data_IF_737097207728
#
_entry.id   IF_737097207728
#
_cell.length_a   1.000
_cell.length_b   1.000
_cell.length_c   1.000
_cell.angle_alpha   90.00
_cell.angle_beta   90.00
_cell.angle_gamma   90.00
#
_symmetry.space_group_name_H-M   'P 1'
#
loop_
_entity.id
_entity.type
_entity.pdbx_description
1 polymer ?
#
# COMPACT_ATOMS: atom_id res chain seq x y z
N UNK A 1 -7.25 2.02 4.56
CA UNK A 1 -7.84 1.88 5.56
C UNK A 1 -7.02 2.84 6.72
N UNK A 2 -7.63 3.72 6.90
CA UNK A 2 -6.90 4.97 8.20
C UNK A 2 -7.00 4.54 9.47
N UNK A 3 -8.39 4.04 9.76
CA UNK A 3 -8.61 4.03 11.33
C UNK A 3 -8.37 2.24 11.66
N UNK A 4 -7.75 1.93 12.98
CA UNK A 4 -7.29 1.26 13.60
C UNK A 4 -8.73 0.08 13.68
N UNK A 5 -9.74 0.28 14.27
CA UNK A 5 -10.85 -0.36 14.22
C UNK A 5 -11.57 -0.41 13.27
N UNK A 6 -12.48 -1.61 13.40
CA UNK A 6 -13.61 -2.15 12.24
C UNK A 6 -14.74 -1.30 11.92
N UNK A 7 -15.10 -1.16 10.71
CA UNK A 7 -16.34 -0.21 10.44
C UNK A 7 -15.87 1.44 10.74
N UNK A 8 -13.98 1.59 10.22
CA UNK A 8 -13.66 3.01 10.11
C UNK A 8 -13.96 3.77 11.77
N UNK A 9 -13.58 2.84 13.01
CA UNK A 9 -14.13 3.16 13.96
C UNK A 9 -12.54 3.38 14.59
N UNK A 10 -11.95 4.08 15.82
CA UNK A 10 -10.68 4.23 16.35
C UNK A 10 -9.72 5.40 15.78
N UNK A 11 -8.27 5.24 16.38
CA UNK A 11 -7.63 6.11 15.83
C UNK A 11 -7.11 6.24 14.66
N UNK A 12 -6.97 6.99 13.68
CA UNK A 12 -6.08 7.30 12.76
C UNK A 12 -4.57 6.79 12.70
N UNK A 13 -4.32 5.75 11.63
CA UNK A 13 -2.96 5.25 11.77
C UNK A 13 -2.19 5.59 10.60
N UNK A 14 -0.92 5.12 10.39
CA UNK A 14 0.07 5.11 9.15
C UNK A 14 -0.95 4.26 7.82
N UNK A 15 -2.32 3.38 8.23
CA UNK A 15 -2.35 2.99 7.24
C UNK A 15 -3.01 1.19 7.59
N UNK A 16 -4.28 0.60 7.63
CA UNK A 16 -4.28 -0.86 7.84
C UNK A 16 -4.72 -2.06 6.91
N UNK A 17 -4.10 -1.64 5.76
CA UNK A 17 -4.41 -2.15 4.40
C UNK A 17 -4.78 -1.30 3.26
N UNK A 18 -4.35 -1.67 1.97
CA UNK A 18 -5.16 -1.16 0.94
C UNK A 18 -5.31 -1.91 -0.02
N UNK A 19 -5.89 -1.80 -1.45
CA UNK A 19 -6.44 -2.20 -2.32
C UNK A 19 -5.99 -1.77 -4.05
N UNK A 20 -5.46 -2.36 -4.72
CA UNK A 20 -5.44 -1.64 -6.06
C UNK A 20 -5.83 -2.77 -7.12
N UNK A 21 -6.66 -2.34 -8.75
CA UNK A 21 -7.01 -0.99 -8.70
C UNK A 21 -8.42 -0.14 -7.79
N UNK A 22 -8.47 0.74 -7.52
CA UNK A 22 -9.17 1.76 -6.71
C UNK A 22 -11.04 1.82 -7.84
N UNK A 23 -11.69 1.27 -7.72
CA UNK A 23 -13.12 1.61 -7.97
C UNK A 23 -13.54 3.18 -8.27
N UNK A 24 -13.01 3.58 -7.05
CA UNK A 24 -13.60 5.30 -7.20
C UNK A 24 -12.55 5.92 -8.08
N UNK A 25 -11.85 5.34 -8.49
CA UNK A 25 -10.63 6.08 -9.33
C UNK A 25 -10.87 6.03 -10.91
N UNK A 26 -11.73 6.84 -10.91
CA UNK A 26 -12.45 6.61 -12.61
C UNK A 26 -11.82 6.90 -13.63
N UNK A 27 -11.79 6.94 -14.69
CA UNK A 27 -10.67 7.79 -15.87
C UNK A 27 -11.15 9.05 -15.90
N UNK A 28 -12.44 9.35 -15.80
CA UNK A 28 -13.00 11.04 -15.65
C UNK A 28 -12.23 11.93 -14.14
N UNK A 29 -11.71 10.53 -13.17
CA UNK A 29 -10.99 11.42 -11.95
C UNK A 29 -9.94 11.41 -12.23
N UNK A 30 -9.15 10.51 -12.90
CA UNK A 30 -7.87 10.91 -13.55
C UNK A 30 -7.38 11.71 -14.16
N UNK A 31 -8.08 11.97 -15.08
CA UNK A 31 -7.62 13.41 -16.40
C UNK A 31 -7.85 14.31 -15.37
N UNK A 32 -9.08 14.75 -14.70
CA UNK A 32 -9.10 15.53 -13.72
C UNK A 32 -7.79 15.98 -13.17
N UNK A 33 -7.41 14.92 -12.10
CA UNK A 33 -5.85 14.51 -11.48
C UNK A 33 -4.65 15.15 -12.46
N UNK A 34 -4.71 14.50 -13.40
CA UNK A 34 -3.03 15.07 -14.41
C UNK A 34 -3.07 16.13 -14.40
N UNK A 35 -4.72 17.05 -15.22
CA UNK A 35 -5.11 18.40 -15.29
C UNK A 35 -4.98 19.28 -13.97
N UNK A 36 -5.20 18.92 -13.15
CA UNK A 36 -5.42 20.21 -12.32
C UNK A 36 -4.12 20.23 -11.01
N UNK A 37 -4.08 18.79 -11.04
CA UNK A 37 -3.58 18.10 -9.83
C UNK A 37 -1.94 18.07 -10.07
N UNK A 38 -1.68 16.59 -10.72
CA UNK A 38 -0.30 16.57 -11.16
C UNK A 38 0.16 17.17 -11.91
N UNK A 39 -0.17 17.38 -12.88
CA UNK A 39 0.45 18.34 -13.80
C UNK A 39 0.94 19.28 -12.85
N UNK A 40 0.54 20.33 -12.77
CA UNK A 40 0.86 21.49 -12.54
C UNK A 40 1.35 21.26 -10.86
N UNK A 41 1.59 20.61 -10.07
CA UNK A 41 2.29 20.22 -8.76
C UNK A 41 3.69 20.15 -9.23
N UNK A 42 3.87 19.34 -10.41
CA UNK A 42 5.21 19.12 -11.21
C UNK A 42 5.80 20.60 -11.54
N UNK A 43 5.05 21.30 -12.37
CA UNK A 43 5.14 22.52 -12.74
C UNK A 43 6.02 23.42 -11.57
N UNK A 44 5.15 23.57 -11.12
CA UNK A 44 5.23 24.76 -9.84
C UNK A 44 6.61 24.07 -9.35
N UNK A 45 7.34 23.02 -9.03
CA UNK A 45 8.52 22.66 -8.40
C UNK A 45 9.28 23.28 -9.27
N UNK A 46 9.26 23.00 -10.49
CA UNK A 46 10.04 23.50 -11.34
C UNK A 46 10.07 24.96 -11.85
N UNK A 47 9.75 25.57 -11.90
CA UNK A 47 9.28 26.58 -11.21
C UNK A 47 9.84 27.51 -10.48
N UNK A 48 9.83 26.58 -9.22
CA UNK A 48 10.69 27.23 -8.06
C UNK A 48 12.09 27.01 -8.28
N UNK A 49 12.69 26.26 -8.95
CA UNK A 49 14.19 25.95 -9.16
C UNK A 49 14.41 24.45 -8.26
N UNK A 50 13.03 23.76 -8.15
CA UNK A 50 13.39 22.47 -7.70
C UNK A 50 12.33 21.22 -8.18
N UNK A 51 12.95 21.55 -9.40
CA UNK A 51 12.55 20.63 -10.24
C UNK A 51 12.64 19.13 -9.28
N UNK A 52 11.35 17.99 -9.01
CA UNK A 52 11.25 16.97 -8.64
C UNK A 52 10.94 15.50 -9.63
N UNK A 53 11.99 14.56 -9.37
CA UNK A 53 12.00 13.49 -10.20
C UNK A 53 12.10 11.91 -9.08
N UNK A 54 11.54 11.15 -9.39
CA UNK A 54 10.89 10.35 -8.34
C UNK A 54 9.80 9.94 -8.32
N UNK A 55 9.32 9.12 -6.98
CA UNK A 55 7.83 8.93 -6.46
C UNK A 55 6.88 10.04 -6.05
N UNK A 56 5.88 10.44 -5.82
CA UNK A 56 5.22 11.50 -5.73
C UNK A 56 3.79 10.59 -5.62
N UNK A 57 3.35 10.11 -4.01
CA UNK A 57 2.10 9.74 -3.36
C UNK A 57 1.08 10.84 -3.26
N UNK A 58 -0.19 10.73 -3.79
CA UNK A 58 -0.98 12.27 -3.91
C UNK A 58 -2.48 11.31 -2.91
N UNK A 59 -2.17 11.76 -1.55
CA UNK A 59 -3.06 11.33 -0.67
C UNK A 59 -4.69 12.27 -1.49
N UNK A 60 -5.42 11.80 -1.77
CA UNK A 60 -6.59 12.07 -2.84
C UNK A 60 -8.05 12.59 -1.58
N UNK A 61 -8.78 12.98 -1.13
CA UNK A 61 -10.11 13.58 -1.06
C UNK A 61 -11.26 13.09 -2.37
N UNK A 62 -11.79 12.37 -2.54
CA UNK A 62 -13.87 12.64 -3.56
C UNK A 62 -14.45 13.18 -2.97
N UNK A 63 -14.66 14.57 -3.40
CA UNK A 63 -16.04 15.27 -2.91
C UNK A 63 -16.56 15.86 -3.96
N UNK A 64 -17.87 16.15 -3.74
CA UNK A 64 -18.60 16.72 -4.58
C UNK A 64 -18.62 17.51 -4.99
N UNK A 65 -17.19 18.21 -5.20
CA UNK A 65 -16.95 19.13 -5.96
C UNK A 65 -15.46 19.04 -6.73
N UNK A 66 -15.53 17.73 -6.75
CA UNK A 66 -14.18 17.05 -7.19
C UNK A 66 -12.77 16.82 -6.45
N UNK A 67 -12.34 16.07 -6.82
CA UNK A 67 -11.10 15.83 -6.65
C UNK A 67 -10.33 16.81 -5.07
N UNK A 68 -9.69 16.53 -4.47
CA UNK A 68 -9.18 17.48 -3.10
C UNK A 68 -7.46 16.90 -3.14
N UNK A 69 -6.57 17.54 -2.69
CA UNK A 69 -5.28 17.02 -2.04
C UNK A 69 -5.25 17.07 -0.73
N UNK A 70 -5.24 16.30 0.12
CA UNK A 70 -4.80 16.35 1.75
C UNK A 70 -3.01 16.18 2.14
N UNK A 71 -2.76 15.14 1.06
CA UNK A 71 -0.94 15.26 1.83
C UNK A 71 -0.33 14.90 0.58
N UNK A 72 0.76 15.36 0.07
CA UNK A 72 1.74 14.63 -0.82
C UNK A 72 2.86 13.61 -0.07
N UNK A 73 3.36 12.60 -0.61
CA UNK A 73 4.57 12.14 0.18
C UNK A 73 5.65 11.44 -1.63
N UNK A 74 7.01 11.93 -0.96
CA UNK A 74 7.65 12.10 -1.97
C UNK A 74 8.08 10.64 -1.90
N UNK A 75 7.76 9.75 -2.10
CA UNK A 75 7.78 8.30 -1.60
C UNK A 75 6.49 7.10 -2.16
N UNK A 76 7.08 5.85 -2.47
CA UNK A 76 5.50 5.12 -2.33
C UNK A 76 5.20 5.61 -1.04
N UNK A 77 3.87 5.60 -1.03
CA UNK A 77 3.34 5.17 0.21
C UNK A 77 3.40 3.47 0.99
N UNK A 78 2.67 3.63 1.99
CA UNK A 78 2.87 2.40 2.68
C UNK A 78 1.59 2.12 3.58
N UNK A 79 0.75 1.45 3.31
CA UNK A 79 0.78 0.26 2.67
C UNK A 79 0.56 0.04 1.04
N UNK A 80 0.85 1.09 0.42
CA UNK A 80 0.27 1.20 -1.17
C UNK A 80 1.14 1.13 -1.96
N UNK A 81 2.33 0.79 -1.42
CA UNK A 81 3.55 0.26 -2.23
C UNK A 81 3.03 -1.44 -2.42
N UNK A 82 2.63 -1.99 -1.60
CA UNK A 82 2.22 -3.62 -1.22
C UNK A 82 1.23 -4.07 -2.65
N UNK A 83 0.15 -2.71 -3.27
CA UNK A 83 -0.84 -3.89 -3.79
C UNK A 83 -0.29 -2.77 -5.26
N UNK A 84 0.68 -1.90 -5.06
CA UNK A 84 0.85 -1.39 -6.66
C UNK A 84 2.01 -1.79 -7.25
N UNK A 85 3.36 -2.47 -6.57
CA UNK A 85 4.53 -3.24 -7.33
C UNK A 85 4.02 -5.02 -7.82
N UNK A 86 3.56 -5.74 -6.88
CA UNK A 86 3.20 -6.36 -7.39
C UNK A 86 2.38 -6.49 -8.61
N UNK A 87 1.78 -5.76 -9.05
CA UNK A 87 0.93 -5.53 -9.97
C UNK A 87 1.79 -5.05 -11.51
N UNK A 88 2.96 -4.64 -11.22
CA UNK A 88 4.09 -4.25 -12.11
C UNK A 88 4.47 -4.88 -13.10
N UNK A 89 4.50 -4.77 -14.04
CA UNK A 89 4.81 -6.01 -15.00
C UNK A 89 5.96 -5.38 -15.76
N UNK A 90 6.38 -3.64 -15.79
CA UNK A 90 7.66 -3.15 -16.14
C UNK A 90 8.32 -3.61 -14.95
N UNK A 91 9.82 -3.39 -15.44
CA UNK A 91 11.10 -3.77 -14.77
C UNK A 91 11.04 -2.64 -13.75
N UNK A 92 11.17 -2.13 -12.11
CA UNK A 92 10.90 -1.12 -11.57
C UNK A 92 12.73 -0.38 -11.74
N UNK A 93 13.28 -1.05 -12.32
CA UNK A 93 14.88 -0.81 -11.92
C UNK A 93 14.67 0.20 -13.50
N UNK A 94 14.19 -0.51 -14.24
CA UNK A 94 14.03 0.52 -15.74
C UNK A 94 13.22 1.53 -15.40
N UNK A 95 13.06 1.75 -15.11
CA UNK A 95 11.51 2.80 -14.12
C UNK A 95 12.53 3.73 -13.60
N UNK A 96 13.23 3.18 -12.46
CA UNK A 96 13.45 4.25 -11.79
C UNK A 96 15.20 4.50 -12.53
N UNK A 97 16.10 4.28 -13.47
CA UNK A 97 16.86 4.47 -14.01
C UNK A 97 16.56 5.72 -15.11
N UNK A 98 15.20 5.30 -15.58
CA UNK A 98 14.73 6.37 -16.49
C UNK A 98 14.15 7.69 -16.05
N UNK A 99 13.91 7.49 -14.55
CA UNK A 99 13.39 8.61 -13.45
C UNK A 99 14.69 9.35 -13.18
N UNK A 100 15.98 9.00 -13.44
CA UNK A 100 17.01 9.94 -13.30
C UNK A 100 17.65 10.31 -14.17
N UNK A 101 17.80 9.61 -15.01
CA UNK A 101 18.23 10.07 -16.46
C UNK A 101 16.83 11.09 -17.14
N UNK A 102 15.43 11.26 -16.65
CA UNK A 102 14.77 11.98 -17.63
C UNK A 102 13.92 11.17 -19.10
N UNK A 103 13.91 10.26 -18.92
CA UNK A 103 13.37 9.92 -20.56
C UNK A 103 12.54 8.66 -19.62
N UNK A 104 11.79 9.37 -18.88
CA UNK A 104 10.68 8.43 -17.88
C UNK A 104 9.26 8.21 -19.24
N UNK A 105 9.37 9.30 -20.28
CA UNK A 105 8.56 9.42 -21.07
C UNK A 105 8.28 8.68 -21.99
N UNK A 106 9.30 7.81 -22.25
CA UNK A 106 9.82 7.18 -23.36
C UNK A 106 9.96 5.46 -22.55
N UNK A 107 9.26 5.19 -21.53
CA UNK A 107 8.72 4.45 -20.93
C UNK A 107 7.65 3.47 -21.05
N UNK A 108 6.94 2.38 -21.36
CA UNK A 108 5.93 2.14 -21.65
C UNK A 108 5.54 1.31 -20.21
N UNK A 109 5.01 1.95 -19.27
CA UNK A 109 4.88 1.54 -17.70
C UNK A 109 3.33 0.65 -17.85
N UNK A 110 3.67 -0.52 -17.88
CA UNK A 110 2.54 -1.50 -17.59
C UNK A 110 2.51 -2.03 -16.31
N UNK A 111 1.04 -2.43 -16.26
CA UNK A 111 0.29 -2.78 -15.09
C UNK A 111 -0.67 -3.98 -15.31
N UNK A 112 -0.77 -5.40 -14.86
CA UNK A 112 -1.49 -6.07 -14.66
C UNK A 112 -2.92 -6.03 -14.92
N UNK A 113 -3.99 -6.54 -14.85
CA UNK A 113 -5.36 -6.25 -15.07
C UNK A 113 -5.70 -7.01 -13.86
N UNK A 114 -5.25 -7.90 -13.07
CA UNK A 114 -5.57 -8.11 -11.77
C UNK A 114 -5.93 -7.14 -10.58
N UNK A 115 -6.22 -7.33 -9.52
CA UNK A 115 -6.66 -6.77 -8.47
C UNK A 115 -5.45 -7.35 -7.26
N UNK A 116 -5.24 -6.78 -6.21
CA UNK A 116 -4.65 -6.86 -5.69
C UNK A 116 -4.92 -6.19 -3.98
N UNK A 117 -5.18 -6.98 -2.68
CA UNK A 117 -5.22 -6.47 -1.71
C UNK A 117 -4.02 -6.61 -0.76
N UNK A 118 -3.83 -5.62 0.31
CA UNK A 118 -2.95 -6.05 1.61
C UNK A 118 -3.82 -5.82 2.55
N UNK A 119 -3.77 -6.52 3.56
CA UNK A 119 -3.97 -6.44 4.89
C UNK A 119 -3.23 -6.82 5.94
N UNK A 120 -2.92 -5.53 6.98
CA UNK A 120 -1.76 -4.97 7.58
C UNK A 120 -1.95 -5.39 9.05
N UNK A 121 -1.13 -6.67 9.55
CA UNK A 121 -1.35 -7.13 10.86
C UNK A 121 -0.68 -6.32 11.95
N UNK A 122 -1.16 -5.71 12.63
CA UNK A 122 -0.40 -4.81 13.95
C UNK A 122 -0.36 -5.68 15.12
N UNK A 123 0.36 -4.98 15.96
CA UNK A 123 0.39 -5.44 17.31
C UNK A 123 -0.38 -4.81 18.17
N UNK A 124 -1.50 -4.89 19.15
CA UNK A 124 -2.34 -4.91 19.85
C UNK A 124 -1.92 -3.72 20.98
N UNK A 125 -2.94 -2.76 20.54
CA UNK A 125 -2.45 -1.32 21.29
C UNK A 125 -2.32 -0.31 20.48
N UNK A 126 -1.71 -0.86 19.03
CA UNK A 126 -1.38 0.36 17.92
C UNK A 126 -2.86 1.32 17.59
N UNK A 127 -2.51 2.66 17.15
CA UNK A 127 -1.41 3.08 17.37
C UNK A 127 -0.71 3.63 18.32
N UNK A 128 -1.43 3.52 20.08
CA UNK A 128 -0.31 3.53 21.12
C UNK A 128 0.22 3.29 21.75
N UNK A 129 0.10 2.30 22.01
CA UNK A 129 1.15 1.69 22.81
C UNK A 129 1.27 0.31 22.27
N UNK A 130 2.34 -0.65 22.52
CA UNK A 130 2.13 -2.10 21.83
C UNK A 130 3.80 -2.45 22.99
N UNK A 131 3.48 -3.73 22.99
CA UNK A 131 4.72 -4.83 23.12
C UNK A 131 5.27 -5.04 22.21
N UNK A 132 6.54 -5.40 22.00
CA UNK A 132 7.52 -6.11 20.62
C UNK A 132 7.82 -7.01 21.31
N UNK A 133 9.00 -7.92 20.34
CA UNK A 133 9.82 -8.92 20.79
C UNK A 133 8.29 -10.56 20.59
N UNK A 134 7.47 -10.27 19.86
CA UNK A 134 6.96 -11.85 19.99
C UNK A 134 7.13 -12.53 18.62
N UNK A 135 7.41 -13.72 18.60
CA UNK A 135 7.88 -14.83 17.82
C UNK A 135 7.26 -14.54 16.85
N UNK A 136 7.24 -14.42 15.48
CA UNK A 136 6.25 -14.73 14.38
C UNK A 136 6.72 -15.75 13.83
N UNK A 137 5.34 -16.58 13.58
CA UNK A 137 4.92 -18.22 12.76
C UNK A 137 4.68 -17.77 11.02
N UNK A 138 4.89 -19.04 10.98
CA UNK A 138 4.29 -19.82 9.13
C UNK A 138 4.56 -18.61 8.30
N UNK A 139 5.95 -18.22 7.77
CA UNK A 139 5.94 -16.84 6.87
C UNK A 139 6.68 -17.86 5.77
N UNK A 140 7.00 -19.02 6.20
CA UNK A 140 7.63 -19.80 5.16
C UNK A 140 6.70 -20.53 3.92
N UNK A 141 5.33 -20.43 4.56
CA UNK A 141 4.01 -20.53 3.92
C UNK A 141 4.11 -20.01 2.72
N UNK A 142 4.38 -18.89 2.81
CA UNK A 142 4.54 -17.15 1.05
C UNK A 142 5.32 -18.59 0.22
N UNK A 143 6.52 -18.93 0.39
CA UNK A 143 7.22 -19.09 -0.48
C UNK A 143 6.40 -20.14 -1.82
N UNK A 144 5.30 -21.20 -1.20
CA UNK A 144 4.75 -22.25 -1.89
C UNK A 144 3.87 -21.54 -2.47
N UNK A 145 3.36 -20.60 -2.14
CA UNK A 145 1.87 -20.05 -3.21
C UNK A 145 2.19 -18.80 -3.80
N UNK A 146 2.38 -18.92 -5.21
CA UNK A 146 2.53 -17.74 -6.38
C UNK A 146 1.36 -16.55 -5.97
N UNK A 147 1.56 -15.62 -6.43
CA UNK A 147 0.59 -14.51 -6.38
C UNK A 147 0.27 -13.87 -5.02
N UNK A 148 1.21 -14.91 -3.65
CA UNK A 148 0.62 -14.24 -2.52
C UNK A 148 2.12 -13.73 -1.72
N UNK A 149 2.00 -12.99 -0.88
CA UNK A 149 3.70 -11.58 -0.68
C UNK A 149 3.08 -11.70 1.52
N UNK A 150 3.87 -11.73 1.70
CA UNK A 150 4.42 -11.21 3.24
C UNK A 150 5.13 -10.16 3.60
N UNK A 151 5.07 -8.85 3.41
CA UNK A 151 5.76 -7.84 3.56
C UNK A 151 6.14 -7.47 5.09
N UNK A 152 7.45 -7.60 4.98
CA UNK A 152 7.71 -7.17 6.42
C UNK A 152 7.91 -5.78 6.59
N UNK A 153 7.52 -5.39 7.76
CA UNK A 153 7.19 -3.57 8.21
C UNK A 153 7.78 -3.66 10.19
N UNK A 154 7.09 -3.55 10.78
CA UNK A 154 7.82 -3.76 12.05
C UNK A 154 8.64 -4.88 12.35
N UNK A 155 9.43 -5.05 12.04
CA UNK A 155 10.26 -6.86 12.75
C UNK A 155 11.72 -6.69 12.60
N UNK A 156 12.19 -7.13 13.55
CA UNK A 156 13.65 -7.47 13.33
C UNK A 156 14.03 -9.28 13.85
N UNK A 157 15.01 -9.44 13.61
CA UNK A 157 16.00 -10.70 13.67
C UNK A 157 16.08 -10.55 14.69
N UNK A 158 15.75 -11.49 16.00
CA UNK A 158 16.34 -11.42 16.69
C UNK A 158 16.41 -13.37 17.37
N UNK A 159 17.85 -13.59 17.77
CA UNK A 159 18.18 -15.07 18.34
C UNK A 159 17.85 -16.15 17.46
N UNK A 160 18.03 -15.88 16.22
CA UNK A 160 17.32 -16.99 15.16
C UNK A 160 16.27 -16.50 14.88
N UNK A 161 15.36 -16.08 15.17
CA UNK A 161 13.67 -16.27 15.10
C UNK A 161 13.64 -14.65 14.40
N UNK A 162 12.62 -14.75 13.72
CA UNK A 162 11.80 -13.04 13.53
C UNK A 162 10.98 -12.48 14.25
N UNK A 163 10.69 -11.63 15.02
CA UNK A 163 9.91 -11.06 16.05
C UNK A 163 9.50 -10.07 15.72
N UNK A 164 8.12 -9.33 16.44
CA UNK A 164 7.65 -8.18 16.26
C UNK A 164 8.35 -7.19 16.66
N UNK A 165 9.03 -5.91 16.11
CA UNK A 165 9.27 -4.21 16.73
C UNK A 165 8.62 -3.38 16.10
N UNK A 166 7.70 -3.44 15.81
CA UNK A 166 7.31 -2.39 15.53
C UNK A 166 5.58 -1.98 15.35
N UNK A 167 4.09 -1.42 15.30
CA UNK A 167 2.82 -1.19 15.36
C UNK A 167 2.49 -1.97 14.24
N UNK A 168 2.45 -1.83 13.11
CA UNK A 168 2.58 -2.69 12.03
C UNK A 168 3.53 -3.24 11.54
N UNK A 169 3.16 -4.66 11.95
CA UNK A 169 4.08 -5.90 11.84
C UNK A 169 4.25 -6.39 10.55
N UNK A 170 2.80 -6.68 9.66
CA UNK A 170 3.36 -7.28 8.41
C UNK A 170 2.38 -6.82 7.57
N UNK A 171 2.22 -6.89 6.53
CA UNK A 171 1.48 -6.88 4.95
C UNK A 171 1.48 -8.24 4.51
N UNK A 172 0.11 -8.59 4.54
CA UNK A 172 -0.23 -9.55 3.78
C UNK A 172 -0.93 -9.31 2.71
N UNK A 173 -0.23 -9.56 1.49
CA UNK A 173 -0.99 -9.54 -0.34
C UNK A 173 -1.29 -10.48 -0.75
N UNK A 174 -2.04 -10.26 -1.35
CA UNK A 174 -2.72 -11.53 -2.34
C UNK A 174 -2.81 -10.64 -3.64
N UNK A 175 -2.84 -11.10 -4.72
CA UNK A 175 -3.35 -10.96 -6.16
C UNK A 175 -5.27 -11.65 -6.19
N UNK A 176 -5.69 -11.54 -7.06
CA UNK A 176 -6.93 -12.23 -7.55
C UNK A 176 -7.52 -11.32 -8.73
N UNK A 177 -8.04 -12.24 -9.77
CA UNK A 177 -8.48 -11.52 -11.30
C UNK A 177 -9.74 -10.52 -10.70
N UNK A 178 -10.36 -10.21 -9.64
CA UNK A 178 -10.90 -9.39 -9.05
C UNK A 178 -10.55 -8.93 -7.65
N UNK A 179 -11.31 -7.48 -7.36
CA UNK A 179 -11.15 -7.22 -5.91
C UNK A 179 -11.70 -8.00 -4.76
N UNK A 180 -12.68 -8.37 -5.48
CA UNK A 180 -13.49 -9.86 -4.69
C UNK A 180 -12.31 -11.01 -4.24
N UNK A 181 -12.23 -11.56 -4.87
CA UNK A 181 -10.78 -12.36 -5.26
C UNK A 181 -9.97 -12.02 -4.47
N UNK A 182 -8.96 -10.92 -4.48
CA UNK A 182 -7.48 -10.71 -3.71
C UNK A 182 -8.19 -10.26 -3.04
N UNK A 183 -9.27 -9.93 -2.22
CA UNK A 183 -9.54 -9.84 -0.78
C UNK A 183 -9.85 -10.71 -0.26
N UNK A 184 -10.55 -11.98 -0.32
CA UNK A 184 -10.85 -13.21 -0.17
C UNK A 184 -9.55 -13.98 0.01
N UNK A 185 -8.75 -14.28 -1.14
CA UNK A 185 -6.92 -14.55 -1.10
C UNK A 185 -5.91 -13.86 0.48
N UNK A 186 -6.31 -12.73 0.08
CA UNK A 186 -5.64 -12.02 1.37
C UNK A 186 -6.14 -12.48 2.64
N UNK A 187 -7.48 -12.47 2.75
CA UNK A 187 -7.90 -12.74 4.18
C UNK A 187 -7.48 -14.46 4.24
N UNK A 188 -7.31 -15.37 3.61
CA UNK A 188 -6.75 -16.75 3.63
C UNK A 188 -5.40 -17.04 4.32
N UNK A 189 -4.61 -15.96 3.28
CA UNK A 189 -2.95 -16.02 3.81
C UNK A 189 -2.75 -15.24 4.94
N UNK A 190 -3.82 -14.37 5.11
CA UNK A 190 -3.70 -14.31 6.94
C UNK A 190 -3.42 -14.92 7.83
N UNK A 191 -4.49 -16.42 7.83
CA UNK A 191 -4.24 -17.84 8.53
C UNK A 191 -3.01 -18.16 8.51
N UNK A 192 -2.18 -18.04 7.74
CA UNK A 192 -0.68 -18.99 7.66
C UNK A 192 0.40 -17.98 8.40
N UNK A 193 0.04 -16.75 9.00
CA UNK A 193 0.67 -16.22 10.35
C UNK A 193 0.36 -15.78 11.09
N UNK A 194 0.77 -15.98 12.61
CA UNK A 194 0.10 -15.80 13.27
C UNK A 194 1.74 -15.19 14.29
N UNK A 195 1.39 -14.12 15.79
CA UNK A 195 2.01 -13.75 16.95
C UNK A 195 1.29 -12.96 17.52
N UNK A 196 1.60 -13.36 18.82
CA UNK A 196 0.95 -12.85 20.13
C UNK A 196 0.44 -11.77 20.27
N UNK A 197 -0.24 -11.30 20.65
CA UNK A 197 -1.44 -10.13 20.93
C UNK A 197 -1.30 -9.48 19.15
N UNK A 198 -1.10 -10.33 18.16
CA UNK A 198 -1.73 -9.21 16.70
C UNK A 198 -3.18 -8.45 16.56
N UNK A 199 -3.10 -7.70 16.20
CA UNK A 199 -4.66 -6.94 15.97
C UNK A 199 -4.57 -7.05 14.30
N UNK A 200 -5.70 -7.53 13.22
CA UNK A 200 -6.25 -7.58 12.31
C UNK A 200 -7.32 -6.84 12.03
N UNK A 201 -7.13 -5.83 11.16
CA UNK A 201 -8.48 -4.77 10.75
C UNK A 201 -9.35 -5.87 9.93
N UNK A 202 -10.42 -5.96 10.16
CA UNK A 202 -11.75 -6.97 9.08
C UNK A 202 -12.03 -5.19 8.17
N UNK A 203 -11.23 -5.09 7.28
CA UNK A 203 -11.66 -4.28 6.11
C UNK A 203 -12.76 -4.73 5.31
N UNK A 204 -13.96 -3.89 5.45
CA UNK A 204 -14.89 -4.09 4.26
C UNK A 204 -14.42 -3.04 3.53
N UNK A 205 -14.53 -3.77 1.82
CA UNK A 205 -14.07 -2.66 0.62
C UNK A 205 -14.67 -1.95 0.68
N UNK A 206 -15.98 -2.21 0.43
CA UNK A 206 -17.43 -1.18 -0.64
C UNK A 206 -17.93 -0.53 1.03
N UNK A 207 -17.68 0.66 1.29
CA UNK A 207 -19.13 1.21 1.23
C UNK A 207 -19.17 2.27 -0.05
N UNK A 208 -20.04 1.84 -0.36
CA UNK A 208 -20.54 3.71 -1.43
C UNK A 208 -20.31 4.81 -1.33
#
# INVERSE_FOLDING_TARGET
HKRAGDGDTGLNTGGMGNFSPSPFYTEEVDKFCKKYIYQPTVDAMAAEGRPFKGVIFFGLMLTPDGPKVLEYNARFGDPEAQVVLPRMKTDIIDVFEACIDGTLDQIDLQFADNACVCIVLASNGYPVSYEKGFPIRGLETFKEHEGYYCFHAGTKFKDGEIVTNGGRVLGVTALGDTLKEARANAYKAVDWVDFDLSLIHISEPTRP
#
